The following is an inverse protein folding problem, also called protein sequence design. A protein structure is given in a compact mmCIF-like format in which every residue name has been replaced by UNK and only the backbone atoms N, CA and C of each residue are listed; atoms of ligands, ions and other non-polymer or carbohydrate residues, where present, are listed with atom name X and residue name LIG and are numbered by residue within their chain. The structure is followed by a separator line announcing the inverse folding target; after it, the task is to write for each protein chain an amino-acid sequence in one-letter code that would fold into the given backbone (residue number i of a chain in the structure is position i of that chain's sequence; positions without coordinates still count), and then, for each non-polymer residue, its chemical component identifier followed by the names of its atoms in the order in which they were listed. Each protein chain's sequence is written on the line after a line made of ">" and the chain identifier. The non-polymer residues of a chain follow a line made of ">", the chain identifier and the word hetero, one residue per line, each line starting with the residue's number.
data_IF_926545773957
#
_entry.id   IF_926545773957
#
_cell.length_a   1.000
_cell.length_b   1.000
_cell.length_c   1.000
_cell.angle_alpha   90.00
_cell.angle_beta   90.00
_cell.angle_gamma   90.00
#
_symmetry.space_group_name_H-M   'P 1'
#
loop_
_entity.id
_entity.type
_entity.pdbx_description
1 polymer ?
#
# COMPACT_ATOMS: atom_id res chain seq x y z
N UNK A 1 -44.50 -25.07 11.93
CA UNK A 1 -44.46 -24.46 10.26
C UNK A 1 -44.15 -23.45 9.88
N UNK A 2 -44.82 -22.41 10.16
CA UNK A 2 -44.44 -20.62 9.35
C UNK A 2 -43.23 -20.18 10.10
N UNK A 3 -42.30 -20.53 11.54
CA UNK A 3 -41.06 -20.07 11.86
C UNK A 3 -39.84 -20.77 11.59
N UNK A 4 -40.46 -21.72 10.77
CA UNK A 4 -38.74 -22.31 10.24
C UNK A 4 -38.63 -21.54 8.79
N UNK A 5 -39.75 -21.40 8.27
CA UNK A 5 -40.00 -20.35 6.41
C UNK A 5 -38.82 -19.11 6.85
N UNK A 6 -39.06 -18.48 7.72
CA UNK A 6 -38.81 -17.13 7.93
C UNK A 6 -37.19 -17.18 8.22
N UNK A 7 -36.73 -18.40 9.09
CA UNK A 7 -35.23 -18.84 9.36
C UNK A 7 -34.87 -18.83 8.02
N UNK A 8 -35.15 -19.75 6.73
CA UNK A 8 -34.54 -20.11 5.95
C UNK A 8 -34.02 -18.58 5.32
N UNK A 9 -35.62 -17.89 4.96
CA UNK A 9 -35.35 -16.65 4.20
C UNK A 9 -34.23 -15.71 4.46
N UNK A 10 -33.67 -15.58 5.99
CA UNK A 10 -32.93 -14.93 6.76
C UNK A 10 -31.45 -15.43 6.83
N UNK A 11 -31.18 -16.35 6.29
CA UNK A 11 -30.08 -17.03 5.89
C UNK A 11 -29.51 -16.91 4.14
N UNK A 12 -30.77 -16.62 3.51
CA UNK A 12 -30.63 -16.05 1.98
C UNK A 12 -30.23 -15.20 1.93
N UNK A 13 -30.38 -14.08 2.65
CA UNK A 13 -29.68 -12.51 2.52
C UNK A 13 -28.45 -12.38 3.15
N UNK A 14 -28.02 -13.15 3.84
CA UNK A 14 -26.76 -13.07 4.51
C UNK A 14 -25.32 -13.27 3.48
N UNK A 15 -25.59 -14.23 2.05
CA UNK A 15 -24.89 -14.15 1.30
C UNK A 15 -25.00 -13.32 -0.22
N UNK A 16 -24.80 -12.05 0.44
CA UNK A 16 -24.49 -11.18 -1.15
C UNK A 16 -22.47 -11.15 -0.78
N UNK A 17 -22.52 -11.93 -1.31
CA UNK A 17 -21.11 -11.85 -2.01
C UNK A 17 -20.74 -10.72 -2.43
N UNK A 18 -20.01 -9.02 -2.33
CA UNK A 18 -19.37 -8.58 -2.83
C UNK A 18 -19.24 -8.70 -4.40
N UNK A 19 -20.09 -8.44 -5.18
CA UNK A 19 -19.70 -8.89 -6.70
C UNK A 19 -18.40 -8.97 -7.16
N UNK A 20 -17.43 -9.80 -7.81
CA UNK A 20 -16.14 -9.06 -7.99
C UNK A 20 -15.85 -7.50 -8.81
N UNK A 21 -15.89 -7.15 -8.22
CA UNK A 21 -14.99 -5.32 -9.68
C UNK A 21 -14.37 -5.50 -10.15
N UNK A 22 -14.60 -5.01 -11.30
CA UNK A 22 -13.27 -5.01 -12.38
C UNK A 22 -12.62 -3.89 -11.97
N UNK A 23 -11.15 -3.49 -12.11
CA UNK A 23 -10.75 -2.89 -12.15
C UNK A 23 -9.24 -3.06 -12.92
N UNK A 24 -8.82 -1.31 -12.84
CA UNK A 24 -7.63 -1.64 -13.47
C UNK A 24 -6.78 -0.43 -13.05
N UNK A 25 -5.53 -0.96 -12.84
CA UNK A 25 -4.40 0.25 -12.61
C UNK A 25 -3.81 1.07 -13.63
N UNK A 26 -4.39 1.91 -13.40
CA UNK A 26 -3.93 3.25 -14.95
C UNK A 26 -2.87 4.02 -14.65
N UNK A 27 -2.89 5.47 -13.70
CA UNK A 27 -1.46 5.85 -14.09
C UNK A 27 -0.91 5.95 -12.14
N UNK A 28 0.45 5.49 -12.42
CA UNK A 28 1.18 6.17 -11.27
C UNK A 28 1.71 6.98 -11.25
N UNK A 29 2.42 8.05 -10.59
CA UNK A 29 3.07 8.95 -10.47
C UNK A 29 3.73 8.89 -9.04
N UNK A 30 4.84 9.74 -9.37
CA UNK A 30 5.64 9.90 -8.13
C UNK A 30 5.73 11.28 -8.12
N UNK A 31 5.30 12.00 -7.13
CA UNK A 31 4.84 13.97 -6.20
C UNK A 31 5.93 13.86 -5.80
N UNK A 32 6.83 12.77 -5.18
CA UNK A 32 7.64 13.17 -3.77
C UNK A 32 8.88 13.50 -4.54
N UNK A 33 9.38 15.00 -4.00
CA UNK A 33 10.49 15.40 -4.20
C UNK A 33 12.05 14.89 -3.43
N UNK A 34 12.48 14.25 -4.39
CA UNK A 34 13.41 13.30 -3.86
C UNK A 34 14.79 13.38 -3.14
N UNK A 35 14.67 13.29 -1.77
CA UNK A 35 16.17 13.86 -0.50
C UNK A 35 16.95 13.17 -0.95
N UNK A 36 18.46 13.68 -0.42
CA UNK A 36 19.31 13.31 -0.19
C UNK A 36 19.44 11.58 0.05
N UNK A 37 18.91 11.17 0.79
CA UNK A 37 18.98 9.93 1.32
C UNK A 37 18.65 8.60 0.60
N UNK A 38 17.69 9.62 -0.06
CA UNK A 38 16.88 8.31 -1.27
C UNK A 38 17.61 7.86 -2.46
N UNK A 39 18.27 8.70 -2.90
CA UNK A 39 19.03 8.65 -4.38
C UNK A 39 18.00 9.01 -5.59
N UNK A 40 18.75 8.99 -6.71
CA UNK A 40 17.65 8.98 -7.52
C UNK A 40 17.13 7.52 -8.19
N UNK A 41 16.29 7.26 -7.04
CA UNK A 41 15.64 5.78 -7.58
C UNK A 41 13.89 5.85 -7.72
N UNK A 42 13.26 5.08 -9.38
CA UNK A 42 12.26 5.37 -9.37
C UNK A 42 11.27 4.59 -8.68
N UNK A 43 10.85 4.99 -7.69
CA UNK A 43 9.85 4.81 -6.69
C UNK A 43 8.47 4.50 -7.49
N UNK A 44 7.90 4.66 -9.00
CA UNK A 44 7.24 4.51 -9.33
C UNK A 44 7.12 3.03 -10.05
N UNK A 45 8.48 2.87 -10.07
CA UNK A 45 8.87 1.37 -10.35
C UNK A 45 8.22 0.15 -9.92
N UNK A 46 7.14 -0.80 -10.10
CA UNK A 46 6.91 -1.95 -9.66
C UNK A 46 5.47 -1.72 -8.89
N UNK A 47 5.17 -0.36 -8.48
CA UNK A 47 3.48 -0.49 -7.60
C UNK A 47 2.78 -0.50 -8.23
N UNK A 48 2.18 -0.85 -9.89
CA UNK A 48 1.77 -1.31 -10.86
C UNK A 48 1.56 -2.53 -10.25
N UNK A 49 2.22 -3.60 -10.67
CA UNK A 49 2.74 -4.61 -10.37
C UNK A 49 1.94 -4.90 -9.13
N UNK A 50 2.21 -4.60 -7.73
CA UNK A 50 1.97 -4.86 -6.50
C UNK A 50 0.58 -4.54 -6.16
N UNK A 51 -0.19 -3.20 -6.98
CA UNK A 51 -1.19 -2.90 -6.82
C UNK A 51 -2.41 -3.95 -7.22
N UNK A 52 -1.81 -4.32 -8.66
CA UNK A 52 -2.48 -5.79 -9.70
C UNK A 52 -2.60 -6.75 -9.01
N UNK A 53 -1.86 -7.10 -8.00
CA UNK A 53 -1.37 -8.22 -7.48
C UNK A 53 -2.53 -8.24 -6.07
N UNK A 54 -2.11 -7.15 -5.35
CA UNK A 54 -3.11 -6.71 -3.91
C UNK A 54 -4.87 -6.93 -4.60
N UNK A 55 -4.70 -6.18 -5.81
CA UNK A 55 -6.35 -6.69 -6.37
C UNK A 55 -7.05 -7.78 -6.40
N UNK A 56 -6.07 -8.50 -7.09
CA UNK A 56 -6.55 -10.07 -7.21
C UNK A 56 -6.56 -10.60 -6.06
N UNK A 57 -5.42 -10.73 -5.40
CA UNK A 57 -5.35 -11.00 -3.87
C UNK A 57 -7.02 -10.70 -2.71
N UNK A 58 -7.75 -9.72 -3.09
CA UNK A 58 -8.47 -9.56 -2.55
C UNK A 58 -10.08 -9.90 -2.82
N UNK A 59 -9.93 -10.81 -4.48
CA UNK A 59 -11.12 -11.10 -5.11
C UNK A 59 -11.80 -10.49 -6.54
N UNK A 60 -10.82 -9.02 -6.50
CA UNK A 60 -11.39 -8.72 -7.47
C UNK A 60 -10.69 -8.59 -8.63
N UNK A 61 -11.33 -8.73 -10.20
CA UNK A 61 -11.08 -9.19 -11.49
C UNK A 61 -9.97 -7.72 -12.25
N UNK A 62 -8.92 -8.55 -13.04
CA UNK A 62 -8.05 -7.05 -13.88
C UNK A 62 -8.83 -7.37 -15.21
N UNK A 63 -8.93 -5.94 -15.85
CA UNK A 63 -9.17 -6.08 -16.84
C UNK A 63 -9.19 -4.52 -17.05
N UNK A 64 -8.55 -4.26 -18.22
CA UNK A 64 -8.55 -2.41 -18.97
C UNK A 64 -9.94 -2.40 -19.91
N UNK A 65 -11.10 -2.65 -19.54
CA UNK A 65 -12.22 -2.74 -20.52
C UNK A 65 -13.05 -1.03 -19.96
N UNK A 66 -13.36 -0.43 -20.79
CA UNK A 66 -14.19 0.71 -20.51
C UNK A 66 -15.36 1.21 -19.54
N UNK A 67 -15.81 -0.53 -19.16
CA UNK A 67 -16.84 -0.70 -18.19
C UNK A 67 -15.95 -0.57 -16.88
N UNK A 68 -14.49 -1.09 -16.65
CA UNK A 68 -13.58 -1.33 -15.68
C UNK A 68 -13.27 -0.46 -14.66
N UNK A 69 -13.47 0.23 -13.46
CA UNK A 69 -12.77 0.73 -12.72
C UNK A 69 -11.56 1.33 -12.90
N UNK A 70 -10.93 2.72 -12.81
CA UNK A 70 -9.50 2.96 -12.87
C UNK A 70 -9.49 3.51 -11.61
N UNK A 71 -7.90 2.72 -11.12
CA UNK A 71 -7.22 3.21 -9.89
C UNK A 71 -5.81 3.81 -10.30
N UNK A 72 -5.48 5.35 -9.88
CA UNK A 72 -4.71 5.95 -10.87
C UNK A 72 -3.76 6.18 -8.91
N UNK A 73 -2.66 5.94 -8.75
CA UNK A 73 -1.83 5.91 -7.60
C UNK A 73 -0.61 7.01 -7.80
N UNK A 74 -0.79 8.39 -6.65
CA UNK A 74 0.34 8.71 -6.14
C UNK A 74 1.26 8.72 -5.33
N UNK A 75 2.41 8.60 -5.38
CA UNK A 75 3.10 8.80 -4.70
C UNK A 75 3.86 10.09 -3.49
N UNK A 76 3.21 10.42 -2.45
CA UNK A 76 3.50 11.91 -1.74
C UNK A 76 4.09 11.98 -1.20
N UNK A 77 4.56 10.80 -0.23
CA UNK A 77 5.44 11.11 0.80
C UNK A 77 6.51 10.22 0.54
N UNK A 78 7.86 10.34 0.35
CA UNK A 78 8.65 9.14 1.10
C UNK A 78 9.97 9.52 2.01
N UNK A 79 9.80 8.92 3.12
CA UNK A 79 11.26 9.22 4.20
C UNK A 79 11.58 8.02 4.83
N UNK A 80 13.11 7.92 5.23
CA UNK A 80 13.35 6.86 5.75
C UNK A 80 14.18 7.78 7.06
N UNK A 81 13.52 7.22 8.01
CA UNK A 81 14.04 8.03 9.71
C UNK A 81 14.30 6.60 10.19
N UNK A 82 16.58 7.60 10.64
CA UNK A 82 16.74 6.56 11.52
C UNK A 82 17.19 6.91 12.95
N UNK A 83 16.79 6.24 14.10
CA UNK A 83 17.08 6.14 15.61
C UNK A 83 17.85 5.54 16.08
N UNK A 84 19.06 6.08 16.60
CA UNK A 84 20.40 5.24 17.26
C UNK A 84 20.05 5.25 18.57
N UNK A 85 20.13 4.18 19.50
CA UNK A 85 20.70 4.23 20.47
C UNK A 85 21.29 3.27 21.27
N UNK A 86 22.04 4.12 21.98
CA UNK A 86 23.51 3.10 22.43
C UNK A 86 24.14 3.11 23.55
N UNK A 87 24.56 2.45 24.03
CA UNK A 87 25.16 2.20 25.71
C UNK A 87 26.42 1.70 25.69
N UNK A 88 27.99 2.57 25.49
CA UNK A 88 29.29 2.40 25.73
C UNK A 88 29.46 2.11 23.88
N UNK A 89 29.83 0.53 23.83
CA UNK A 89 30.60 0.07 22.57
C UNK A 89 29.14 -0.45 22.56
N UNK A 90 27.88 -0.64 22.38
CA UNK A 90 26.80 -1.14 21.84
C UNK A 90 26.04 -0.13 21.52
N UNK A 91 25.54 -0.16 19.83
CA UNK A 91 24.59 0.83 19.01
C UNK A 91 23.56 -0.10 18.44
N UNK A 92 22.15 0.63 18.80
CA UNK A 92 21.18 -0.37 17.89
C UNK A 92 20.92 0.62 17.17
N UNK A 93 20.74 0.66 15.91
CA UNK A 93 20.10 1.75 14.55
C UNK A 93 18.58 0.77 14.27
N UNK A 94 17.46 1.37 14.20
CA UNK A 94 16.74 1.75 14.04
C UNK A 94 16.29 2.30 12.63
N UNK A 95 16.20 1.73 11.37
CA UNK A 95 15.59 2.39 10.23
C UNK A 95 14.03 2.27 9.72
N UNK A 96 13.43 3.25 10.29
CA UNK A 96 12.29 3.55 9.79
C UNK A 96 11.78 3.57 8.43
N UNK A 97 10.94 3.22 7.11
CA UNK A 97 10.79 3.76 5.90
C UNK A 97 9.01 3.94 5.57
N UNK A 98 9.04 4.89 5.57
CA UNK A 98 7.52 5.42 5.94
C UNK A 98 6.97 5.90 4.10
N UNK A 99 5.95 5.19 3.84
CA UNK A 99 5.49 5.69 2.46
C UNK A 99 4.40 6.14 2.67
N UNK A 100 3.66 6.92 2.18
CA UNK A 100 2.36 7.86 1.66
C UNK A 100 1.77 7.54 0.55
N UNK A 101 0.68 6.86 0.07
CA UNK A 101 0.29 6.83 -1.71
C UNK A 101 -1.04 7.42 -1.36
N UNK A 102 -1.76 8.28 -2.56
CA UNK A 102 -3.18 8.78 -2.63
C UNK A 102 -3.70 8.05 -3.59
N UNK A 103 -4.63 7.04 -3.63
CA UNK A 103 -5.50 6.34 -4.78
C UNK A 103 -6.89 7.16 -4.69
N UNK A 104 -6.86 7.46 -6.07
CA UNK A 104 -8.26 7.97 -6.76
C UNK A 104 -8.93 6.65 -7.88
N UNK A 105 -9.78 6.38 -7.53
CA UNK A 105 -10.91 5.31 -7.74
C UNK A 105 -11.68 6.02 -8.70
N UNK A 106 -11.64 5.53 -10.29
CA UNK A 106 -12.67 6.57 -11.18
C UNK A 106 -14.09 5.52 -11.45
N UNK A 107 -14.87 5.36 -10.81
CA UNK A 107 -16.32 5.05 -10.88
C UNK A 107 -16.94 5.24 -12.08
N UNK A 108 -18.47 4.45 -12.06
CA UNK A 108 -19.52 4.85 -12.81
C UNK A 108 -19.96 6.55 -12.08
N UNK A 109 -19.44 6.68 -11.25
CA UNK A 109 -20.19 7.87 -9.96
C UNK A 109 -19.32 9.40 -10.76
N UNK A 110 -20.30 9.98 -10.49
CA UNK A 110 -19.97 11.59 -10.86
C UNK A 110 -18.16 12.13 -10.35
N UNK A 111 -18.10 11.53 -8.91
CA UNK A 111 -16.78 12.12 -8.60
C UNK A 111 -16.06 11.04 -8.05
N UNK A 112 -15.04 10.86 -8.09
CA UNK A 112 -13.93 9.89 -8.03
C UNK A 112 -13.85 9.88 -6.46
N UNK A 113 -13.23 8.21 -5.69
CA UNK A 113 -13.18 8.00 -4.63
C UNK A 113 -11.72 8.74 -3.91
N UNK A 114 -10.90 9.00 -3.35
CA UNK A 114 -9.81 9.21 -2.70
C UNK A 114 -9.33 8.71 -1.75
N UNK A 115 -8.25 8.41 -1.14
CA UNK A 115 -8.23 7.71 -0.01
C UNK A 115 -6.48 8.08 0.13
N UNK A 116 -5.90 8.20 1.30
CA UNK A 116 -4.46 8.25 1.26
C UNK A 116 -3.80 7.27 2.57
N UNK A 117 -3.53 6.87 1.82
CA UNK A 117 -2.85 5.46 2.83
C UNK A 117 -1.46 5.83 3.39
N UNK A 118 -0.98 5.05 4.28
CA UNK A 118 0.46 5.64 5.05
C UNK A 118 0.75 3.69 5.33
N UNK A 119 1.81 3.47 4.84
CA UNK A 119 2.59 1.90 4.92
C UNK A 119 4.17 2.65 6.06
N UNK A 120 4.54 1.71 6.68
CA UNK A 120 5.96 1.55 7.79
C UNK A 120 6.15 0.35 7.33
N UNK A 121 7.75 0.36 7.32
CA UNK A 121 8.39 -0.75 7.52
C UNK A 121 9.63 -0.50 8.81
N UNK A 122 10.00 -1.15 9.21
CA UNK A 122 11.19 -0.80 10.47
C UNK A 122 12.33 -1.87 9.97
N UNK A 123 13.42 -1.72 10.28
CA UNK A 123 14.92 -2.48 9.89
C UNK A 123 15.82 -2.41 11.35
N UNK A 124 15.89 -3.02 12.25
CA UNK A 124 16.76 -3.56 12.94
C UNK A 124 18.31 -3.60 12.77
N UNK A 125 19.13 -3.13 12.81
CA UNK A 125 20.59 -3.50 13.00
C UNK A 125 20.93 -3.19 14.63
N UNK A 126 22.26 -4.31 14.67
CA UNK A 126 22.99 -3.96 15.92
C UNK A 126 24.59 -3.96 15.36
N UNK A 127 25.39 -2.67 16.01
CA UNK A 127 26.88 -3.40 15.96
C UNK A 127 27.27 -3.35 16.95
N UNK A 128 28.57 -3.91 17.32
CA UNK A 128 29.71 -3.27 18.24
C UNK A 128 30.58 -2.28 18.30
N UNK A 129 30.86 -1.72 16.93
CA UNK A 129 31.19 -0.12 16.76
C UNK A 129 30.71 0.38 16.05
N UNK A 130 30.78 1.74 16.27
CA UNK A 130 30.65 2.73 15.44
C UNK A 130 30.92 3.08 14.31
N UNK A 131 30.18 2.60 13.06
CA UNK A 131 30.08 2.28 12.30
C UNK A 131 29.03 3.47 11.65
N UNK A 132 29.23 4.58 11.46
CA UNK A 132 28.34 5.22 10.52
C UNK A 132 27.75 4.80 9.51
N UNK A 133 27.70 3.79 8.80
CA UNK A 133 26.69 3.80 7.69
C UNK A 133 25.63 4.66 7.91
N UNK A 134 25.59 5.85 7.04
CA UNK A 134 24.49 6.65 7.23
C UNK A 134 23.35 5.95 6.30
N UNK A 135 22.10 6.10 7.12
CA UNK A 135 20.71 5.32 6.84
C UNK A 135 20.83 4.75 5.46
N UNK A 136 21.37 3.68 4.99
CA UNK A 136 21.31 3.64 3.65
C UNK A 136 19.85 3.14 3.03
N UNK A 137 19.06 3.65 1.61
CA UNK A 137 18.30 2.96 0.98
C UNK A 137 17.95 1.25 1.01
N UNK A 138 17.30 0.64 1.92
CA UNK A 138 16.73 -0.68 1.70
C UNK A 138 15.59 -1.17 1.18
N UNK A 139 15.62 -1.68 -0.04
CA UNK A 139 14.65 -1.82 -1.17
C UNK A 139 13.83 -3.18 -0.39
N UNK A 140 14.04 -3.78 0.47
CA UNK A 140 13.26 -4.86 1.03
C UNK A 140 12.36 -3.78 1.85
N UNK A 141 12.94 -3.03 2.62
CA UNK A 141 11.97 -2.26 3.67
C UNK A 141 11.29 -1.41 3.01
N UNK A 142 12.14 -0.85 1.71
CA UNK A 142 10.93 0.56 1.39
C UNK A 142 9.76 -0.44 0.18
N UNK A 143 10.10 -1.92 -0.26
CA UNK A 143 9.05 -2.83 -0.62
C UNK A 143 8.12 -2.98 0.06
N UNK A 144 8.09 -3.41 1.41
CA UNK A 144 7.69 -3.95 2.47
C UNK A 144 6.70 -2.77 2.98
N UNK A 145 6.76 -1.55 3.12
CA UNK A 145 6.19 -0.43 3.34
C UNK A 145 4.82 -0.18 2.08
N UNK A 146 5.38 0.02 1.02
CA UNK A 146 4.88 -0.02 -0.12
C UNK A 146 3.74 -1.04 -0.27
N UNK A 147 4.16 -2.68 0.22
CA UNK A 147 3.15 -3.06 -0.22
C UNK A 147 1.60 -3.32 0.79
N UNK A 148 2.85 -2.83 2.27
CA UNK A 148 1.15 -2.38 3.22
C UNK A 148 0.35 -0.91 2.93
N UNK A 149 1.06 -0.32 2.54
CA UNK A 149 0.30 1.32 2.12
C UNK A 149 -1.27 0.54 0.86
N UNK A 150 -0.11 -0.35 -0.05
CA UNK A 150 -1.08 -0.51 -1.61
C UNK A 150 -2.52 -1.52 -0.97
N UNK A 151 -1.86 -2.07 0.00
CA UNK A 151 -2.98 -3.39 0.00
C UNK A 151 -4.26 -2.50 1.15
N UNK A 152 -3.78 -1.30 2.59
CA UNK A 152 -4.15 -1.07 2.94
C UNK A 152 -5.41 0.38 1.93
N UNK A 153 -4.52 0.68 1.31
CA UNK A 153 -5.15 1.37 -0.10
C UNK A 153 -6.60 1.11 -0.51
N UNK A 154 -6.16 -0.62 -1.37
CA UNK A 154 -7.40 -0.94 -2.35
C UNK A 154 -8.26 -1.38 -0.86
N UNK A 155 -7.87 -2.28 0.26
CA UNK A 155 -9.37 -2.31 1.13
C UNK A 155 -10.45 -0.93 1.63
N UNK A 156 -9.84 0.51 1.38
CA UNK A 156 -10.65 1.55 1.56
C UNK A 156 -11.07 1.72 0.44
N UNK A 157 -10.39 2.01 -0.46
CA UNK A 157 -11.28 2.12 -1.77
C UNK A 157 -12.17 0.95 -2.63
N UNK A 158 -11.99 -0.28 -2.24
CA UNK A 158 -12.40 -1.23 -3.19
C UNK A 158 -13.56 -1.76 -2.16
#
# INVERSE_FOLDING_TARGET
>A
MRLFLTSILISLYTIISAQPTTVYVGTVTNKVKIGPLTGNKNLAFGIKNIAEEAILDKGHDLNNDSSAFRLDLEIIYFDIQQTSTGVSVFHKTENETIIRIKGILYTNEKKPKEYIATGKSSEISTSTMIIDEGGGFNQASARSALKKTIINLIEKLL
#
